data_IF_661371785680
#
_entry.id   IF_661371785680
#
_cell.length_a   1.000
_cell.length_b   1.000
_cell.length_c   1.000
_cell.angle_alpha   90.00
_cell.angle_beta   90.00
_cell.angle_gamma   90.00
#
_symmetry.space_group_name_H-M   'P 1'
#
loop_
_entity.id
_entity.type
_entity.pdbx_description
1 polymer ?
#
# COMPACT_ATOMS: atom_id res chain seq x y z
N UNK A 1 -3.13 -7.06 -16.79
CA UNK A 1 -4.21 -5.24 -16.35
C UNK A 1 -3.39 -4.78 -15.00
N UNK A 2 -2.89 -5.81 -14.26
CA UNK A 2 -2.51 -5.06 -13.22
C UNK A 2 -0.64 -5.19 -13.59
N UNK A 3 0.19 -5.62 -13.78
CA UNK A 3 1.13 -5.55 -14.68
C UNK A 3 1.08 -3.88 -15.16
N UNK A 4 0.43 -3.83 -15.97
CA UNK A 4 0.42 -2.36 -17.46
C UNK A 4 0.26 -1.21 -16.29
N UNK A 5 -0.61 -1.81 -15.23
CA UNK A 5 -0.59 -0.38 -14.25
C UNK A 5 -0.08 -0.09 -13.45
N UNK A 6 1.20 -0.99 -13.04
CA UNK A 6 1.85 -0.90 -12.15
C UNK A 6 3.15 0.52 -13.00
N UNK A 7 2.99 -0.17 -14.21
CA UNK A 7 4.16 1.06 -15.08
C UNK A 7 4.22 2.12 -14.72
N UNK A 8 2.22 2.54 -15.42
CA UNK A 8 1.87 3.72 -15.42
C UNK A 8 2.05 4.44 -14.40
N UNK A 9 1.77 3.49 -13.07
CA UNK A 9 1.55 4.01 -11.76
C UNK A 9 3.38 4.74 -10.98
N UNK A 10 4.14 3.63 -11.90
CA UNK A 10 5.68 4.46 -11.31
C UNK A 10 6.02 5.39 -12.60
N UNK A 11 5.45 6.30 -13.51
CA UNK A 11 5.95 6.88 -14.14
C UNK A 11 4.68 8.34 -13.59
N UNK A 12 3.45 7.95 -13.56
CA UNK A 12 3.08 9.15 -12.73
C UNK A 12 3.49 8.96 -11.42
N UNK A 13 3.71 8.48 -10.42
CA UNK A 13 4.30 9.20 -9.21
C UNK A 13 5.77 10.01 -9.57
N UNK A 14 6.45 9.74 -10.38
CA UNK A 14 7.70 10.62 -10.31
C UNK A 14 7.00 12.04 -10.96
N UNK A 15 5.55 12.29 -11.75
CA UNK A 15 5.55 13.30 -12.13
C UNK A 15 4.22 13.65 -10.62
N UNK A 16 3.69 13.26 -10.03
CA UNK A 16 2.46 13.65 -9.18
C UNK A 16 2.85 13.72 -7.67
N UNK A 17 4.08 12.79 -7.19
CA UNK A 17 4.79 12.14 -5.87
C UNK A 17 6.41 12.53 -6.16
N UNK A 18 6.91 13.32 -6.64
CA UNK A 18 8.57 13.43 -6.30
C UNK A 18 8.76 13.35 -5.40
N UNK A 19 10.37 12.91 -5.30
CA UNK A 19 10.80 12.62 -4.59
C UNK A 19 10.36 11.04 -3.58
N UNK A 20 8.89 10.62 -3.69
CA UNK A 20 8.40 9.56 -3.24
C UNK A 20 8.70 7.84 -3.94
N UNK A 21 8.69 7.18 -3.17
CA UNK A 21 9.37 5.81 -3.39
C UNK A 21 8.44 5.18 -3.70
N UNK A 22 8.13 4.19 -4.48
CA UNK A 22 6.82 3.55 -4.81
C UNK A 22 7.39 2.07 -4.47
N UNK A 23 7.12 1.47 -3.54
CA UNK A 23 7.38 0.10 -3.00
C UNK A 23 6.29 -0.94 -3.83
N UNK A 24 6.94 -2.11 -4.61
CA UNK A 24 6.13 -3.00 -5.29
C UNK A 24 6.46 -4.48 -4.76
N UNK A 25 5.60 -4.56 -4.26
CA UNK A 25 5.11 -6.38 -3.57
C UNK A 25 5.39 -7.36 -4.73
N UNK A 26 5.67 -7.96 -4.98
CA UNK A 26 5.32 -9.32 -5.87
C UNK A 26 5.90 -10.25 -5.71
N UNK A 27 5.55 -11.88 -6.55
CA UNK A 27 6.02 -12.86 -6.16
C UNK A 27 6.20 -13.47 -7.87
N UNK A 28 6.49 -14.77 -7.57
CA UNK A 28 6.32 -15.42 -8.84
C UNK A 28 5.63 -15.54 -10.17
N UNK A 29 4.43 -14.91 -9.75
CA UNK A 29 3.71 -14.42 -10.51
C UNK A 29 3.82 -13.49 -11.73
N UNK A 30 4.41 -12.62 -10.97
CA UNK A 30 4.62 -11.42 -11.98
C UNK A 30 6.04 -11.50 -13.12
N UNK A 31 5.48 -11.20 -14.30
CA UNK A 31 6.49 -11.37 -15.29
C UNK A 31 7.87 -11.17 -14.90
N UNK A 32 8.98 -12.06 -15.47
CA UNK A 32 10.36 -11.31 -14.86
C UNK A 32 10.34 -9.98 -15.58
N UNK A 33 10.25 -9.69 -17.26
CA UNK A 33 10.40 -8.59 -17.43
C UNK A 33 10.04 -6.81 -17.18
N UNK A 34 8.61 -7.63 -16.36
CA UNK A 34 8.35 -6.19 -15.63
C UNK A 34 9.29 -5.67 -14.38
N UNK A 35 9.49 -7.39 -13.52
CA UNK A 35 10.12 -6.72 -12.47
C UNK A 35 11.80 -6.21 -12.95
N UNK A 36 12.38 -6.42 -14.14
CA UNK A 36 13.55 -6.00 -14.08
C UNK A 36 13.41 -4.31 -14.89
N UNK A 37 12.24 -4.29 -15.58
CA UNK A 37 11.88 -3.08 -15.59
C UNK A 37 11.67 -2.40 -14.44
N UNK A 38 11.28 -2.57 -13.44
CA UNK A 38 10.90 -2.15 -12.18
C UNK A 38 12.07 -1.73 -11.39
N UNK A 39 13.05 -2.49 -11.26
CA UNK A 39 14.24 -2.26 -10.68
C UNK A 39 15.00 -1.49 -11.54
N UNK A 40 14.98 -0.70 -12.79
CA UNK A 40 15.75 0.29 -13.45
C UNK A 40 15.28 1.34 -13.20
N UNK A 41 14.57 1.80 -12.22
CA UNK A 41 13.49 3.15 -11.85
C UNK A 41 14.65 3.41 -10.92
N UNK A 42 14.56 4.64 -10.73
CA UNK A 42 15.32 5.39 -9.76
C UNK A 42 14.12 5.94 -8.62
N UNK A 43 13.14 5.40 -8.81
CA UNK A 43 11.94 5.78 -7.85
C UNK A 43 11.18 4.81 -7.50
N UNK A 44 11.57 3.25 -7.52
CA UNK A 44 11.26 2.15 -7.32
C UNK A 44 11.89 1.01 -6.58
N UNK A 45 11.34 0.56 -5.29
CA UNK A 45 11.86 -0.87 -4.80
C UNK A 45 10.92 -1.61 -4.82
N UNK A 46 11.76 -3.07 -4.64
CA UNK A 46 10.83 -4.57 -5.55
C UNK A 46 10.76 -5.06 -4.45
N UNK A 47 10.02 -5.58 -3.59
CA UNK A 47 9.65 -6.37 -2.44
C UNK A 47 9.38 -7.84 -3.00
N UNK A 48 10.11 -8.99 -2.74
CA UNK A 48 9.98 -9.90 -3.34
C UNK A 48 9.39 -10.99 -2.09
N UNK A 49 7.63 -11.67 -2.48
CA UNK A 49 7.76 -12.64 -1.89
C UNK A 49 7.66 -14.22 -2.60
N UNK A 50 8.11 -14.99 -1.93
CA UNK A 50 7.99 -16.16 -2.54
C UNK A 50 6.83 -17.39 -2.51
N UNK A 51 6.30 -17.34 -3.91
CA UNK A 51 5.45 -18.16 -3.85
C UNK A 51 4.52 -18.01 -5.78
N UNK A 52 4.11 -19.00 -6.05
CA UNK A 52 4.05 -18.64 -7.69
C UNK A 52 1.67 -19.22 -7.45
N UNK A 53 1.62 -18.93 -5.97
CA UNK A 53 0.00 -19.06 -6.05
C UNK A 53 -0.61 -17.24 -5.92
N UNK A 54 -1.24 -16.98 -6.47
CA UNK A 54 -2.50 -16.09 -6.16
C UNK A 54 -3.02 -16.75 -4.94
N UNK A 55 -3.30 -15.84 -3.96
CA UNK A 55 -3.99 -15.92 -2.71
C UNK A 55 -4.28 -14.88 -2.78
N UNK A 56 -5.96 -14.17 -1.89
CA UNK A 56 -6.17 -13.46 -0.80
C UNK A 56 -4.82 -12.81 -0.28
N UNK A 57 -4.31 -14.07 0.81
CA UNK A 57 -3.26 -13.27 1.87
C UNK A 57 -2.34 -12.16 0.97
N UNK A 58 -2.37 -11.76 -0.20
CA UNK A 58 -1.11 -11.68 -0.95
C UNK A 58 -1.41 -9.82 -0.68
N UNK A 59 -2.57 -9.62 -0.57
CA UNK A 59 -3.14 -8.50 -0.29
C UNK A 59 -2.84 -7.74 0.69
N UNK A 60 -2.64 -8.48 1.84
CA UNK A 60 -1.83 -8.14 2.78
C UNK A 60 -0.45 -7.22 3.27
N UNK A 61 0.00 -7.70 1.80
CA UNK A 61 1.29 -7.44 1.79
C UNK A 61 1.93 -6.06 1.91
N UNK A 62 0.60 -5.08 1.54
CA UNK A 62 0.83 -3.92 1.22
C UNK A 62 1.00 -3.30 2.61
N UNK A 63 0.24 -4.02 3.76
CA UNK A 63 0.05 -3.77 5.58
C UNK A 63 1.99 -3.76 6.08
N UNK A 64 2.75 -4.60 5.05
CA UNK A 64 4.28 -4.06 5.68
C UNK A 64 4.52 -3.17 5.87
N UNK A 65 4.46 -2.32 4.70
CA UNK A 65 5.23 -0.91 4.81
C UNK A 65 4.75 0.10 5.78
N UNK A 66 3.44 -0.62 6.42
CA UNK A 66 3.16 0.66 7.41
C UNK A 66 3.85 0.20 9.14
N UNK A 67 4.67 -0.36 8.74
CA UNK A 67 5.79 -0.92 9.76
C UNK A 67 7.44 -0.37 9.69
N UNK A 68 7.11 0.15 8.70
CA UNK A 68 8.44 0.83 8.26
C UNK A 68 8.42 2.80 9.24
N UNK A 69 9.85 2.43 9.84
CA UNK A 69 9.88 3.96 10.95
C UNK A 69 9.63 4.99 10.21
N UNK A 70 9.33 5.83 11.10
CA UNK A 70 9.87 7.50 10.44
C UNK A 70 9.09 7.70 8.97
N UNK A 71 8.48 6.74 8.34
CA UNK A 71 8.20 6.74 7.44
C UNK A 71 6.33 7.11 6.89
N UNK A 72 6.12 7.53 5.88
CA UNK A 72 4.47 8.50 5.38
C UNK A 72 4.11 7.00 4.40
N UNK A 73 3.10 6.57 4.32
CA UNK A 73 3.49 5.27 3.83
C UNK A 73 1.83 5.83 2.77
N UNK A 74 1.64 5.60 1.81
CA UNK A 74 0.49 5.73 1.37
C UNK A 74 0.11 4.29 0.30
N UNK A 75 -0.87 3.48 0.37
CA UNK A 75 -1.32 2.25 0.13
C UNK A 75 -2.11 2.97 -1.22
N UNK A 76 -1.74 2.09 -1.92
CA UNK A 76 -2.87 2.00 -3.49
C UNK A 76 -2.58 1.13 -4.46
N UNK A 77 -3.75 0.32 -5.10
CA UNK A 77 -4.07 -0.33 -6.30
C UNK A 77 -3.41 -0.22 -6.71
N UNK A 78 -2.39 -1.22 -7.66
CA UNK A 78 -1.51 -1.09 -8.70
C UNK A 78 -2.47 -0.76 -10.25
N UNK A 79 -3.96 -0.88 -10.41
CA UNK A 79 -4.25 -0.48 -11.12
C UNK A 79 -5.32 0.52 -11.04
N UNK A 80 -4.79 1.50 -9.81
CA UNK A 80 -5.39 3.00 -9.63
C UNK A 80 -4.93 3.51 -10.49
N UNK A 81 -5.52 5.07 -10.61
CA UNK A 81 -4.38 5.85 -11.02
C UNK A 81 -4.17 6.68 -10.46
N UNK A 82 -3.29 7.87 -10.37
CA UNK A 82 -3.14 8.98 -9.62
C UNK A 82 -3.91 10.01 -10.57
N UNK A 83 -4.34 11.19 -9.69
CA UNK A 83 -5.25 12.08 -10.45
C UNK A 83 -4.96 13.64 -9.69
N UNK A 84 -5.05 14.81 -10.20
CA UNK A 84 -4.78 15.67 -9.16
C UNK A 84 -5.48 16.13 -8.25
N UNK A 85 -6.57 15.78 -8.45
CA UNK A 85 -7.33 15.45 -6.88
C UNK A 85 -6.80 14.57 -5.75
N UNK A 86 -6.67 13.97 -6.37
CA UNK A 86 -5.73 12.63 -5.28
C UNK A 86 -4.68 13.56 -4.20
N UNK A 87 -4.57 14.03 -5.29
CA UNK A 87 -2.47 14.78 -4.95
C UNK A 87 -2.94 15.44 -4.19
N UNK A 88 -3.99 16.25 -4.20
CA UNK A 88 -4.34 17.61 -3.32
C UNK A 88 -4.75 17.06 -1.99
N UNK A 89 -6.00 16.24 -1.83
CA UNK A 89 -6.16 15.74 -0.68
C UNK A 89 -4.72 14.78 0.24
N UNK A 90 -4.41 14.63 -0.41
CA UNK A 90 -2.93 13.85 0.29
C UNK A 90 -2.28 15.04 0.98
N UNK A 91 -2.01 15.88 -0.18
CA UNK A 91 -1.37 17.36 0.36
C UNK A 91 -2.36 18.21 1.83
N UNK A 92 -3.13 18.02 1.54
CA UNK A 92 -3.94 18.55 2.79
C UNK A 92 -3.89 17.78 3.57
N UNK A 93 -3.98 16.55 3.58
CA UNK A 93 -3.68 15.35 5.03
C UNK A 93 -2.24 15.92 5.53
N UNK A 94 -0.95 16.09 4.39
CA UNK A 94 0.44 16.28 5.12
C UNK A 94 0.54 17.66 5.81
N UNK A 95 -0.17 18.30 4.99
CA UNK A 95 -0.52 20.28 5.87
C UNK A 95 -0.88 19.50 7.40
N UNK A 96 -2.08 18.54 7.67
CA UNK A 96 -2.30 18.43 8.81
C UNK A 96 -1.18 17.95 10.17
N UNK A 97 -2.03 17.69 11.25
CA UNK A 97 -1.38 17.26 12.59
C UNK A 97 -1.86 15.38 12.53
N UNK A 98 -3.00 15.34 11.36
CA UNK A 98 -3.45 13.48 11.19
C UNK A 98 -2.21 12.41 10.81
N UNK A 99 -2.56 11.11 11.73
CA UNK A 99 -2.19 10.24 11.28
C UNK A 99 -2.51 9.83 10.30
N UNK A 100 -4.14 9.39 9.77
CA UNK A 100 -4.22 8.74 8.92
C UNK A 100 -5.06 9.24 7.90
N UNK A 101 -4.81 9.26 6.41
CA UNK A 101 -5.73 9.54 5.97
C UNK A 101 -6.38 8.61 4.85
N UNK A 102 -7.49 8.95 4.54
CA UNK A 102 -8.32 7.69 3.91
C UNK A 102 -9.89 8.57 2.95
N UNK A 103 -9.37 8.06 1.91
CA UNK A 103 -10.36 9.03 0.40
C UNK A 103 -11.66 7.58 0.45
N UNK A 104 -12.94 8.15 0.52
CA UNK A 104 -14.18 7.55 0.42
C UNK A 104 -14.77 8.55 -0.18
N UNK A 105 -14.81 8.17 -1.64
CA UNK A 105 -15.20 9.25 -2.84
C UNK A 105 -16.57 8.56 -3.53
N UNK A 106 -16.68 7.75 -3.07
CA UNK A 106 -17.38 6.56 -4.01
C UNK A 106 -18.50 6.02 -3.05
N UNK A 107 -19.76 5.62 -3.55
CA UNK A 107 -21.18 4.93 -2.65
C UNK A 107 -20.78 3.54 -2.21
N UNK A 108 -19.53 2.91 -3.31
CA UNK A 108 -19.13 1.38 -2.95
C UNK A 108 -17.87 1.36 -1.92
N UNK A 109 -17.56 2.45 -1.35
CA UNK A 109 -16.45 3.09 -0.56
C UNK A 109 -16.99 3.29 0.92
N UNK A 110 -17.68 1.98 1.06
CA UNK A 110 -18.73 2.45 2.70
C UNK A 110 -17.94 1.66 4.38
N UNK A 111 -16.46 0.91 3.47
CA UNK A 111 -15.76 0.49 4.23
C UNK A 111 -14.92 1.70 5.57
N UNK A 112 -14.85 1.32 6.55
CA UNK A 112 -13.79 2.42 7.42
C UNK A 112 -12.37 2.18 7.16
N UNK A 113 -11.39 1.53 5.93
CA UNK A 113 -10.64 1.83 5.95
C UNK A 113 -10.47 0.97 4.04
N UNK A 114 -10.52 1.47 3.19
CA UNK A 114 -10.28 1.12 1.85
C UNK A 114 -8.71 0.63 1.13
N UNK A 115 -8.38 -0.52 1.01
CA UNK A 115 -7.17 -0.48 0.88
C UNK A 115 -6.45 -0.04 0.28
N UNK A 116 -6.80 0.33 -0.76
CA UNK A 116 -6.23 1.15 -1.96
C UNK A 116 -6.63 2.55 -1.77
N UNK A 117 -6.82 3.01 -0.91
CA UNK A 117 -7.22 4.62 -0.44
C UNK A 117 -6.55 5.45 0.81
N UNK A 118 -6.02 4.38 1.43
CA UNK A 118 -5.33 5.59 2.58
C UNK A 118 -3.75 5.56 2.69
N UNK A 119 -3.75 6.28 3.96
CA UNK A 119 -1.94 6.66 4.01
C UNK A 119 -2.02 6.73 5.26
N UNK A 120 -0.59 6.43 6.18
CA UNK A 120 -0.40 6.61 7.62
C UNK A 120 0.87 7.29 7.49
N UNK A 121 1.28 8.20 8.47
CA UNK A 121 2.60 8.32 9.06
C UNK A 121 2.97 8.03 10.47
N UNK A 122 4.37 7.64 10.38
CA UNK A 122 4.63 7.61 11.87
C UNK A 122 4.36 6.37 12.62
N UNK A 123 4.55 5.33 11.92
CA UNK A 123 4.79 4.12 12.26
C UNK A 123 3.03 3.80 13.08
N UNK A 124 2.10 3.97 12.61
CA UNK A 124 0.65 4.61 13.28
C UNK A 124 0.06 2.89 13.75
N UNK A 125 0.59 1.47 13.31
CA UNK A 125 0.48 0.45 13.82
C UNK A 125 1.11 0.30 15.16
N UNK A 126 1.86 0.93 15.09
CA UNK A 126 2.38 0.61 17.03
C UNK A 126 1.51 1.11 18.17
N UNK A 127 0.77 2.42 17.82
CA UNK A 127 -0.34 2.53 18.21
C UNK A 127 -1.39 2.19 18.73
N UNK A 128 -2.14 1.09 17.96
CA UNK A 128 -2.94 -0.19 18.21
C UNK A 128 -2.46 -1.20 18.57
N UNK A 129 -1.39 -1.40 19.09
CA UNK A 129 -0.60 -2.94 19.87
C UNK A 129 -0.37 -3.82 19.09
N UNK A 130 -0.21 -3.41 17.91
CA UNK A 130 0.08 -4.66 16.98
C UNK A 130 1.36 -5.20 16.99
N UNK A 131 1.44 -5.91 17.63
CA UNK A 131 3.01 -6.74 17.25
C UNK A 131 3.98 -6.43 16.62
N UNK A 132 4.73 -5.32 16.09
CA UNK A 132 5.90 -5.52 15.28
C UNK A 132 6.83 -6.99 15.42
N UNK A 133 7.35 -7.61 14.46
CA UNK A 133 7.00 -7.72 12.91
C UNK A 133 6.04 -8.10 12.39
N UNK A 134 5.54 -8.58 11.88
CA UNK A 134 4.41 -9.39 10.50
C UNK A 134 5.83 -9.57 9.83
N UNK A 135 6.98 -10.02 10.10
CA UNK A 135 8.32 -10.27 8.92
C UNK A 135 7.65 -11.52 7.82
N UNK A 136 6.44 -12.64 8.84
CA UNK A 136 6.26 -13.41 7.80
C UNK A 136 4.59 -13.49 7.94
N UNK A 137 3.52 -12.73 6.57
CA UNK A 137 2.54 -12.62 6.74
C UNK A 137 1.92 -13.93 6.54
N UNK A 138 2.52 -15.19 6.31
CA UNK A 138 2.02 -16.11 6.25
C UNK A 138 1.82 -16.62 8.16
N UNK A 139 2.57 -15.91 8.96
CA UNK A 139 2.07 -16.43 10.18
C UNK A 139 0.71 -15.39 10.92
N UNK A 140 0.12 -14.67 10.00
CA UNK A 140 -1.24 -13.95 10.86
C UNK A 140 -2.20 -14.77 11.09
N UNK A 141 -2.62 -15.15 12.30
CA UNK A 141 -3.73 -16.11 12.59
C UNK A 141 -4.94 -15.43 11.78
N UNK A 142 -5.40 -16.75 11.04
CA UNK A 142 -6.38 -16.36 10.26
C UNK A 142 -7.82 -16.02 10.47
N UNK A 143 -7.90 -15.63 11.98
CA UNK A 143 -9.21 -14.86 12.61
C UNK A 143 -8.63 -13.38 12.00
N UNK A 144 -7.40 -12.60 11.66
CA UNK A 144 -7.21 -11.52 11.03
C UNK A 144 -6.96 -11.12 9.93
N UNK A 145 -6.92 -12.58 9.07
CA UNK A 145 -7.35 -12.39 7.38
C UNK A 145 -8.51 -12.79 6.82
N UNK A 146 -9.61 -12.67 7.59
CA UNK A 146 -10.79 -12.56 7.95
C UNK A 146 -11.79 -11.43 7.57
N UNK A 147 -10.66 -10.42 8.18
CA UNK A 147 -11.13 -8.56 7.44
C UNK A 147 -12.37 -8.13 9.05
N UNK A 148 -12.27 -9.42 9.98
CA UNK A 148 -13.23 -8.62 11.27
C UNK A 148 -12.15 -7.96 11.79
N UNK A 149 -10.89 -7.99 12.23
CA UNK A 149 -10.46 -7.54 13.45
C UNK A 149 -9.66 -6.34 13.24
N UNK A 150 -8.65 -6.85 12.05
CA UNK A 150 -7.86 -5.43 11.91
C UNK A 150 -8.77 -4.07 11.31
N UNK A 151 -9.86 -3.84 10.54
CA UNK A 151 -10.76 -3.18 10.47
C UNK A 151 -11.33 -2.71 11.77
N UNK A 152 -11.66 -3.47 12.16
CA UNK A 152 -12.42 -2.97 13.62
C UNK A 152 -11.85 -2.44 14.82
N UNK A 153 -10.42 -2.19 15.16
CA UNK A 153 -9.03 -1.97 15.84
C UNK A 153 -9.01 -0.08 15.00
N UNK A 154 -9.37 -0.01 13.56
CA UNK A 154 -9.03 1.23 13.03
C UNK A 154 -10.27 2.47 13.31
N UNK A 155 -10.77 2.31 14.09
CA UNK A 155 -12.16 3.03 14.50
C UNK A 155 -12.09 3.54 15.84
#
# INVERSE_FOLDING_TARGET
>A
MYTYGIIENVLDAKKYYDGWIVRVHHNDTVPTGIIDWLKKQDNVEVVYHPGTKKKASNTLWRFEDLFIKDAIVLSRDADSRFSEREVKLVKEWLDSTKDFHIIRDHKHHMVPILAGTFGCRNNCLEYIGIPVPLRNINSIPTQYIEGKSLMDEFI
#
